data_IF_813368227536
#
_entry.id   IF_813368227536
#
_cell.length_a   1.000
_cell.length_b   1.000
_cell.length_c   1.000
_cell.angle_alpha   90.00
_cell.angle_beta   90.00
_cell.angle_gamma   90.00
#
_symmetry.space_group_name_H-M   'P 1'
#
loop_
_entity.id
_entity.type
_entity.pdbx_description
1 polymer ?
#
# COMPACT_ATOMS: atom_id res chain seq x y z
N UNK A 1 7.61 -19.92 15.84
CA UNK A 1 7.86 -18.44 16.07
C UNK A 1 8.80 -17.90 17.36
N UNK A 2 9.03 -17.09 17.92
CA UNK A 2 9.39 -16.89 19.13
C UNK A 2 8.52 -15.50 19.36
N UNK A 3 8.25 -15.76 21.01
CA UNK A 3 7.23 -14.71 21.24
C UNK A 3 7.89 -13.40 20.57
N UNK A 4 9.27 -12.65 20.63
CA UNK A 4 9.31 -11.63 19.86
C UNK A 4 9.53 -11.50 17.95
N UNK A 5 9.44 -12.62 17.77
CA UNK A 5 9.41 -12.67 16.27
C UNK A 5 7.77 -12.38 16.05
N UNK A 6 6.50 -12.91 17.12
CA UNK A 6 5.52 -12.92 17.03
C UNK A 6 5.23 -11.20 17.13
N UNK A 7 5.79 -10.58 18.00
CA UNK A 7 5.74 -9.02 18.80
C UNK A 7 6.18 -7.99 17.24
N UNK A 8 7.01 -8.53 16.90
CA UNK A 8 8.12 -7.70 15.53
C UNK A 8 6.86 -7.96 14.51
N UNK A 9 6.72 -9.00 14.03
CA UNK A 9 5.84 -9.02 12.91
C UNK A 9 4.40 -8.44 13.15
N UNK A 10 4.04 -8.42 13.98
CA UNK A 10 2.52 -8.01 14.65
C UNK A 10 2.76 -6.41 14.96
N UNK A 11 3.63 -5.92 15.10
CA UNK A 11 4.17 -4.43 15.12
C UNK A 11 4.33 -4.13 13.41
N UNK A 12 4.60 -4.92 12.84
CA UNK A 12 5.41 -4.49 11.00
C UNK A 12 3.87 -4.79 10.14
N UNK A 13 3.00 -5.38 10.20
CA UNK A 13 1.94 -5.51 10.46
C UNK A 13 0.55 -4.31 10.82
N UNK A 14 1.38 -3.53 11.98
CA UNK A 14 0.35 -2.98 12.39
C UNK A 14 1.13 -1.36 11.34
N UNK A 15 2.27 -1.28 11.21
CA UNK A 15 3.10 -0.33 10.78
C UNK A 15 3.07 -0.18 9.26
N UNK A 16 2.65 -1.39 8.43
CA UNK A 16 2.44 -1.85 6.85
C UNK A 16 0.64 -0.81 6.79
N UNK A 17 -0.09 -1.04 7.55
CA UNK A 17 -1.57 -1.05 7.47
C UNK A 17 -1.76 0.47 7.86
N UNK A 18 -1.38 1.03 9.17
CA UNK A 18 -1.33 2.50 9.23
C UNK A 18 -0.83 3.52 8.30
N UNK A 19 0.70 2.79 7.47
CA UNK A 19 1.45 4.14 6.51
C UNK A 19 0.62 4.07 5.09
N UNK A 20 -0.52 2.60 5.06
CA UNK A 20 -1.43 2.10 3.42
C UNK A 20 -2.66 2.48 3.78
N UNK A 21 -3.20 3.03 4.86
CA UNK A 21 -4.04 3.35 5.18
C UNK A 21 -4.85 4.68 4.36
N UNK A 22 -4.03 5.41 4.37
CA UNK A 22 -4.32 6.66 3.70
C UNK A 22 -4.41 6.58 1.98
N UNK A 23 -3.89 5.43 1.25
CA UNK A 23 -4.11 5.28 0.06
C UNK A 23 -4.98 3.85 -0.18
N UNK A 24 -5.73 3.63 0.44
CA UNK A 24 -6.36 2.37 0.51
C UNK A 24 -7.68 2.72 1.09
N UNK A 25 -7.66 3.36 2.01
CA UNK A 25 -9.51 3.49 2.70
C UNK A 25 -9.55 5.14 2.19
N UNK A 26 -8.44 6.15 2.22
CA UNK A 26 -8.64 7.07 2.43
C UNK A 26 -9.14 7.94 0.94
N UNK A 27 -8.86 7.62 -0.04
CA UNK A 27 -9.71 7.84 -1.23
C UNK A 27 -10.86 8.10 -1.36
N UNK A 28 -11.84 6.79 -0.65
CA UNK A 28 -13.11 6.16 -0.73
C UNK A 28 -13.32 7.12 0.35
N UNK A 29 -12.89 7.02 1.54
CA UNK A 29 -13.32 7.48 2.61
C UNK A 29 -13.61 9.25 2.98
N UNK A 30 -12.87 9.85 1.53
CA UNK A 30 -13.01 11.38 1.70
C UNK A 30 -13.27 11.56 0.47
N UNK A 31 -13.30 10.89 -0.40
CA UNK A 31 -14.18 11.25 -2.10
C UNK A 31 -15.27 11.09 -2.07
N UNK A 32 -16.35 10.54 -1.09
CA UNK A 32 -17.73 10.73 -0.96
C UNK A 32 -18.15 9.52 0.13
N UNK A 33 -17.54 8.73 0.11
CA UNK A 33 -17.89 7.26 1.12
C UNK A 33 -17.74 7.94 2.89
N UNK A 34 -18.81 7.83 4.12
CA UNK A 34 -18.64 7.89 5.37
C UNK A 34 -17.76 7.43 6.18
N UNK A 35 -16.59 8.08 6.16
CA UNK A 35 -15.42 8.25 6.76
C UNK A 35 -15.55 6.53 8.18
N UNK A 36 -16.61 6.61 9.11
CA UNK A 36 -16.95 5.60 9.58
C UNK A 36 -17.64 4.55 8.94
N UNK A 37 -18.32 4.38 8.12
CA UNK A 37 -18.50 3.20 6.92
C UNK A 37 -17.43 2.61 6.25
N UNK A 38 -16.79 3.56 5.93
CA UNK A 38 -15.30 3.38 5.13
C UNK A 38 -14.45 2.42 5.71
N UNK A 39 -14.54 2.32 7.24
CA UNK A 39 -13.03 2.03 8.31
C UNK A 39 -13.76 0.48 8.41
N UNK A 40 -15.08 0.62 9.12
CA UNK A 40 -15.54 -0.70 8.98
C UNK A 40 -15.69 -1.82 7.71
N UNK A 41 -16.05 -1.21 6.27
CA UNK A 41 -15.77 -1.99 5.17
C UNK A 41 -14.38 -2.42 5.10
N UNK A 42 -13.89 -1.03 5.18
CA UNK A 42 -11.83 -1.65 4.73
C UNK A 42 -11.43 -2.49 5.65
N UNK A 43 -11.45 -2.31 7.07
CA UNK A 43 -10.96 -3.62 7.89
C UNK A 43 -11.81 -5.29 7.78
N UNK A 44 -12.52 -5.02 7.43
CA UNK A 44 -13.59 -6.53 7.19
C UNK A 44 -13.07 -7.04 5.91
N UNK A 45 -12.89 -6.09 4.73
CA UNK A 45 -12.57 -6.86 3.65
C UNK A 45 -11.14 -7.00 3.59
N UNK A 46 -10.12 -6.02 4.00
CA UNK A 46 -8.86 -6.48 4.70
C UNK A 46 -8.48 -8.04 4.96
N UNK A 47 -9.54 -7.75 6.43
CA UNK A 47 -9.16 -9.52 7.40
C UNK A 47 -9.11 -10.48 6.66
N UNK A 48 -10.23 -10.23 5.48
CA UNK A 48 -11.28 -11.39 4.68
C UNK A 48 -10.09 -11.66 3.89
N UNK A 49 -9.22 -10.29 2.67
CA UNK A 49 -8.42 -10.69 1.93
C UNK A 49 -6.88 -11.60 2.51
N UNK A 50 -7.08 -10.85 3.91
CA UNK A 50 -5.46 -11.61 4.44
C UNK A 50 -5.67 -12.66 4.45
N UNK A 51 -6.82 -13.57 5.33
CA UNK A 51 -6.81 -15.22 5.87
C UNK A 51 -7.28 -15.98 4.40
N UNK A 52 -7.61 -15.27 3.19
CA UNK A 52 -8.11 -15.16 1.59
C UNK A 52 -6.77 -15.52 1.21
N UNK A 53 -5.70 -14.87 1.38
CA UNK A 53 -5.10 -14.89 0.39
C UNK A 53 -4.38 -16.06 -0.19
N UNK A 54 -3.47 -16.34 -1.56
CA UNK A 54 -2.88 -17.79 -2.19
C UNK A 54 -1.02 -17.24 -1.68
N UNK A 55 -0.85 -15.67 -1.04
CA UNK A 55 0.35 -15.74 -1.30
C UNK A 55 1.04 -16.05 0.43
N UNK A 56 1.95 -16.70 0.44
CA UNK A 56 2.48 -17.15 1.16
C UNK A 56 3.28 -16.16 2.29
N UNK A 57 2.85 -16.25 3.64
CA UNK A 57 3.67 -15.09 4.70
C UNK A 57 5.53 -15.52 4.53
N UNK A 58 6.43 -14.54 4.07
CA UNK A 58 7.80 -14.80 4.11
C UNK A 58 8.30 -14.33 5.73
N UNK A 59 8.49 -15.49 6.05
CA UNK A 59 9.37 -15.27 7.30
C UNK A 59 10.79 -15.10 7.68
N UNK A 60 10.79 -13.92 8.54
CA UNK A 60 12.18 -13.28 8.90
C UNK A 60 12.95 -13.40 10.08
N UNK A 61 13.78 -13.17 10.10
CA UNK A 61 14.71 -13.25 11.53
C UNK A 61 14.32 -11.55 12.23
N UNK A 62 14.22 -11.81 13.54
CA UNK A 62 14.37 -10.97 14.04
C UNK A 62 14.97 -9.34 13.87
N UNK A 63 16.34 -9.19 13.47
CA UNK A 63 17.45 -8.20 13.27
C UNK A 63 16.39 -7.88 11.70
N UNK A 64 15.79 -8.19 11.02
CA UNK A 64 15.46 -8.09 9.29
C UNK A 64 14.00 -7.08 9.94
N UNK A 65 13.21 -8.05 10.60
CA UNK A 65 12.12 -7.13 11.38
C UNK A 65 12.30 -6.09 11.78
N UNK A 66 13.82 -5.77 12.52
CA UNK A 66 13.71 -4.46 13.52
C UNK A 66 14.40 -3.92 12.34
N UNK A 67 14.93 -4.24 11.72
CA UNK A 67 15.47 -3.17 10.10
C UNK A 67 14.51 -2.44 9.82
N UNK A 68 13.38 -3.29 9.14
CA UNK A 68 12.26 -2.65 8.69
C UNK A 68 11.78 -1.69 9.58
N UNK A 69 11.11 -2.15 11.15
CA UNK A 69 10.59 -1.08 11.80
C UNK A 69 11.71 0.34 12.50
N UNK A 70 12.74 0.32 11.88
CA UNK A 70 13.78 1.37 12.30
C UNK A 70 13.51 2.35 10.80
N UNK A 71 13.66 1.39 9.94
CA UNK A 71 13.85 2.28 8.36
C UNK A 71 12.33 3.10 8.38
N UNK A 72 11.24 2.33 8.86
CA UNK A 72 9.65 2.96 8.82
C UNK A 72 9.86 4.14 9.70
N UNK A 73 9.98 4.02 10.85
CA UNK A 73 10.05 5.18 11.60
C UNK A 73 11.34 6.70 11.38
N UNK A 74 12.41 6.07 11.02
CA UNK A 74 12.87 7.05 9.95
C UNK A 74 12.39 7.50 9.04
N UNK A 75 11.79 6.99 7.88
CA UNK A 75 11.06 7.67 7.02
C UNK A 75 9.90 7.89 6.95
N UNK A 76 9.51 7.69 7.83
CA UNK A 76 8.20 8.50 8.58
C UNK A 76 8.48 9.84 9.12
N UNK A 77 9.25 10.22 9.70
CA UNK A 77 9.78 11.40 10.41
C UNK A 77 10.82 12.21 9.34
N UNK A 78 11.56 11.52 8.16
CA UNK A 78 11.50 12.18 7.18
C UNK A 78 10.07 12.63 6.44
N UNK A 79 8.64 12.13 6.84
CA UNK A 79 7.20 12.27 5.51
C UNK A 79 7.82 11.50 4.40
N UNK A 80 8.30 10.43 4.62
CA UNK A 80 8.43 9.68 3.23
C UNK A 80 7.86 8.02 3.27
N UNK A 81 6.72 7.92 2.78
CA UNK A 81 6.22 6.38 2.85
C UNK A 81 7.18 5.40 2.86
N UNK A 82 7.98 4.65 3.50
CA UNK A 82 8.45 3.68 3.44
C UNK A 82 7.82 2.35 2.75
N UNK A 83 7.50 1.80 1.51
CA UNK A 83 7.38 0.47 1.16
C UNK A 83 7.86 -0.29 1.79
N UNK A 84 7.17 -0.92 3.10
CA UNK A 84 7.17 -2.01 4.13
C UNK A 84 7.91 -3.36 3.36
N UNK A 85 6.49 -3.96 2.62
CA UNK A 85 6.81 -5.01 1.68
C UNK A 85 7.80 -5.25 0.91
N UNK A 86 7.89 -4.15 -0.32
CA UNK A 86 8.92 -3.88 -1.10
C UNK A 86 10.33 -4.17 -0.35
N UNK A 87 10.23 -3.42 0.87
CA UNK A 87 11.96 -3.99 1.94
C UNK A 87 11.99 -5.59 1.82
N UNK A 88 10.79 -5.75 2.22
CA UNK A 88 10.94 -7.27 3.13
C UNK A 88 10.84 -8.20 1.63
N UNK A 89 10.06 -7.92 0.60
CA UNK A 89 10.21 -9.18 -0.32
C UNK A 89 12.14 -9.08 -1.38
N UNK A 90 12.55 -7.70 -0.80
CA UNK A 90 13.95 -7.34 -1.58
C UNK A 90 14.84 -8.47 -0.83
N UNK A 91 15.05 -8.18 0.62
CA UNK A 91 15.57 -9.14 1.69
C UNK A 91 15.38 -10.58 0.74
N UNK A 92 14.65 -11.31 1.07
CA UNK A 92 14.29 -12.28 -0.07
C UNK A 92 15.31 -12.31 -1.43
N UNK A 93 15.53 -11.71 -1.54
CA UNK A 93 16.59 -11.60 -3.19
C UNK A 93 15.32 -11.04 -4.46
N UNK A 94 15.92 -10.38 -5.39
CA UNK A 94 15.14 -9.71 -6.22
C UNK A 94 15.27 -10.59 -7.34
N UNK A 95 14.11 -10.43 -8.09
CA UNK A 95 14.37 -10.91 -9.09
C UNK A 95 13.75 -10.09 -10.83
N UNK A 96 13.72 -10.32 -11.71
CA UNK A 96 13.81 -9.72 -12.77
C UNK A 96 11.47 -9.15 -12.95
N UNK A 97 11.10 -10.39 -12.33
CA UNK A 97 9.68 -10.16 -12.69
C UNK A 97 9.32 -9.15 -11.67
N UNK A 98 9.54 -8.97 -10.01
CA UNK A 98 9.55 -8.26 -8.96
C UNK A 98 10.06 -6.51 -9.61
N UNK A 99 10.71 -6.70 -10.10
CA UNK A 99 11.39 -5.33 -10.71
C UNK A 99 10.91 -4.55 -11.82
N UNK A 100 9.97 -5.38 -13.12
CA UNK A 100 9.26 -5.44 -13.58
C UNK A 100 7.87 -4.71 -13.76
N UNK A 101 7.19 -5.48 -12.59
CA UNK A 101 6.28 -5.14 -11.77
C UNK A 101 6.41 -3.51 -11.02
N UNK A 102 7.40 -3.17 -10.13
CA UNK A 102 7.45 -2.44 -8.88
C UNK A 102 7.53 -1.01 -10.60
N UNK A 103 8.74 -1.32 -11.39
CA UNK A 103 9.28 0.10 -11.96
C UNK A 103 8.40 0.34 -13.74
N UNK A 104 7.51 -1.45 -13.80
CA UNK A 104 6.93 -1.37 -15.29
C UNK A 104 5.22 -0.39 -14.77
N UNK A 105 4.90 -1.00 -14.20
CA UNK A 105 3.07 -1.11 -13.70
C UNK A 105 2.63 0.39 -13.46
N UNK A 106 3.85 1.48 -13.14
CA UNK A 106 3.33 2.70 -12.72
C UNK A 106 2.92 3.31 -14.16
N UNK A 107 3.53 3.35 -15.10
CA UNK A 107 3.24 3.49 -15.87
C UNK A 107 1.87 3.33 -16.87
N UNK A 108 1.28 1.66 -16.60
CA UNK A 108 0.00 1.58 -17.09
C UNK A 108 -1.37 1.84 -15.90
N UNK A 109 -0.24 2.21 -14.41
CA UNK A 109 -1.41 2.91 -13.42
C UNK A 109 -1.20 4.19 -14.03
N UNK A 110 -0.74 4.99 -14.67
CA UNK A 110 -1.04 6.59 -15.16
C UNK A 110 -1.45 6.62 -16.07
N UNK A 111 -1.67 5.22 -16.86
CA UNK A 111 -2.68 5.40 -18.18
C UNK A 111 -4.12 5.32 -18.13
N UNK A 112 -4.64 4.35 -17.35
CA UNK A 112 -5.48 3.84 -16.49
C UNK A 112 -6.21 5.21 -15.97
N UNK A 113 -5.36 5.75 -14.87
CA UNK A 113 -6.14 7.21 -14.34
C UNK A 113 -6.21 8.15 -15.24
N UNK A 114 -5.62 8.27 -16.87
CA UNK A 114 -5.93 9.16 -17.54
C UNK A 114 -6.74 9.05 -18.48
N UNK A 115 -7.13 7.56 -18.98
CA UNK A 115 -8.37 7.09 -19.52
C UNK A 115 -9.70 7.69 -18.47
N UNK A 116 -9.53 6.71 -17.07
CA UNK A 116 -10.67 6.55 -16.47
C UNK A 116 -11.26 7.42 -15.86
N UNK A 117 -10.66 8.81 -15.57
CA UNK A 117 -11.12 9.76 -15.53
C UNK A 117 -11.47 10.90 -16.13
N UNK A 118 -12.06 10.10 -17.30
CA UNK A 118 -13.05 11.10 -18.29
C UNK A 118 -14.36 10.19 -18.39
N UNK A 119 -14.41 8.88 -17.82
CA UNK A 119 -15.12 7.68 -18.20
C UNK A 119 -15.79 7.55 -17.44
N UNK A 120 -15.43 7.48 -16.23
CA UNK A 120 -16.04 7.14 -14.99
C UNK A 120 -16.81 8.28 -13.92
N UNK A 121 -18.19 8.25 -14.33
CA UNK A 121 -19.57 9.01 -13.23
C UNK A 121 -19.37 7.86 -11.81
N UNK A 122 -19.01 8.56 -10.77
CA UNK A 122 -19.01 8.12 -9.60
C UNK A 122 -19.91 8.46 -9.05
N UNK A 123 -20.57 6.99 -8.27
CA UNK A 123 -21.43 6.75 -7.38
C UNK A 123 -21.44 6.38 -5.91
N UNK A 124 -22.14 6.69 -4.91
CA UNK A 124 -22.04 6.15 -3.84
C UNK A 124 -21.81 4.47 -3.85
N UNK A 125 -22.19 3.72 -4.31
CA UNK A 125 -21.97 2.30 -4.52
C UNK A 125 -21.08 1.42 -4.76
N UNK A 126 -20.89 2.26 -6.13
CA UNK A 126 -19.05 2.32 -6.82
C UNK A 126 -18.44 2.78 -5.71
N UNK A 127 -18.36 3.32 -5.14
CA UNK A 127 -17.27 4.13 -4.12
C UNK A 127 -17.00 2.91 -3.23
N UNK A 128 -18.30 2.06 -2.73
CA UNK A 128 -18.09 1.10 -1.09
C UNK A 128 -17.97 -0.33 -2.09
N UNK A 129 -18.35 -0.45 -3.41
CA UNK A 129 -17.68 -1.65 -3.75
C UNK A 129 -16.35 -1.81 -4.26
N UNK A 130 -15.68 -0.39 -4.63
CA UNK A 130 -14.42 -0.15 -4.98
C UNK A 130 -13.18 -0.50 -3.62
N UNK A 131 -13.70 0.38 -2.94
CA UNK A 131 -13.57 0.39 -1.12
C UNK A 131 -13.20 -1.15 -1.23
N UNK A 132 -14.16 -2.14 -1.07
CA UNK A 132 -13.94 -3.32 -0.45
C UNK A 132 -13.05 -4.18 -1.32
N UNK A 133 -13.04 -4.03 -3.03
CA UNK A 133 -12.32 -4.61 -3.69
C UNK A 133 -10.76 -3.74 -3.74
N UNK A 134 -10.17 -2.55 -3.19
CA UNK A 134 -8.87 -2.27 -2.87
C UNK A 134 -8.41 -2.61 -1.61
N UNK A 135 -9.56 -2.68 -0.60
CA UNK A 135 -9.27 -3.20 0.77
C UNK A 135 -9.00 -4.61 0.87
N UNK A 136 -9.59 -5.11 -0.21
CA UNK A 136 -9.37 -6.86 0.27
C UNK A 136 -8.35 -7.22 -0.61
N UNK A 137 -8.26 -6.60 -1.69
CA UNK A 137 -6.76 -6.64 -2.36
C UNK A 137 -5.30 -6.10 -1.37
N UNK A 138 -5.51 -5.18 -0.46
CA UNK A 138 -4.36 -4.94 0.30
C UNK A 138 -4.25 -5.96 1.25
N UNK A 139 -5.26 -6.38 1.67
CA UNK A 139 -5.64 -7.41 3.00
C UNK A 139 -4.42 -8.97 2.36
N UNK A 140 -5.05 -9.54 0.84
CA UNK A 140 -4.42 -10.31 -0.18
C UNK A 140 -3.01 -10.15 -0.49
N UNK A 141 -2.54 -8.72 -0.77
CA UNK A 141 -1.45 -8.84 -1.10
C UNK A 141 -0.38 -8.41 -0.44
N UNK A 142 -0.32 -7.27 0.62
CA UNK A 142 0.48 -6.70 1.46
C UNK A 142 0.54 -7.18 2.92
N UNK A 143 -1.14 -7.34 3.44
CA UNK A 143 -1.16 -7.60 4.58
C UNK A 143 -0.56 -9.56 4.80
N UNK A 144 -1.28 -10.45 3.98
CA UNK A 144 -1.08 -11.97 3.99
C UNK A 144 0.42 -11.65 3.68
N UNK A 145 0.87 -11.28 2.73
CA UNK A 145 2.65 -11.26 2.64
C UNK A 145 3.52 -11.23 4.06
N UNK A 146 3.06 -10.46 4.87
CA UNK A 146 3.45 -10.28 6.13
C UNK A 146 3.49 -11.41 7.16
N UNK A 147 2.11 -11.34 7.58
CA UNK A 147 1.80 -12.22 8.16
C UNK A 147 0.10 -12.66 7.91
N UNK A 148 -0.33 -13.90 8.60
CA UNK A 148 -1.44 -14.89 8.55
C UNK A 148 -2.39 -15.17 9.74
N UNK A 149 -1.28 -14.70 11.04
CA UNK A 149 -1.65 -15.13 11.84
C UNK A 149 -3.21 -14.41 12.68
N UNK A 150 -3.81 -14.90 13.37
CA UNK A 150 -5.14 -14.42 14.16
C UNK A 150 -4.28 -12.33 14.61
N UNK A 151 -3.47 -12.78 15.23
CA UNK A 151 -2.68 -11.49 16.10
C UNK A 151 -3.35 -9.78 14.70
N UNK A 152 -3.08 -10.70 13.89
CA UNK A 152 -2.83 -9.64 12.37
C UNK A 152 -4.40 -8.70 12.11
N UNK A 153 -5.25 -9.15 12.64
CA UNK A 153 -6.45 -8.46 13.16
C UNK A 153 -6.44 -7.27 13.70
N UNK A 154 -5.75 -7.03 15.14
CA UNK A 154 -5.65 -6.21 15.48
C UNK A 154 -4.71 -5.15 15.10
N UNK A 155 -3.90 -5.86 14.29
CA UNK A 155 -3.05 -4.07 13.61
C UNK A 155 -4.06 -3.96 12.51
N UNK A 156 -4.91 -4.70 11.72
CA UNK A 156 -5.42 -4.41 10.80
C UNK A 156 -6.38 -3.23 11.51
N UNK A 157 -7.01 -3.41 12.70
CA UNK A 157 -8.06 -2.34 13.07
C UNK A 157 -7.29 -1.39 13.86
N UNK A 158 -6.30 -1.56 14.08
CA UNK A 158 -5.54 -0.48 14.71
C UNK A 158 -5.02 0.45 14.08
N UNK A 159 -4.25 0.20 12.79
CA UNK A 159 -3.60 0.58 12.03
C UNK A 159 -4.59 1.37 10.75
N UNK A 160 -5.65 1.04 10.63
CA UNK A 160 -6.87 1.33 9.74
C UNK A 160 -7.24 2.86 10.53
N UNK A 161 -7.98 2.48 12.08
CA UNK A 161 -8.46 3.41 13.21
C UNK A 161 -7.62 5.18 13.05
N UNK A 162 -6.08 4.62 14.04
CA UNK A 162 -5.48 5.78 13.64
C UNK A 162 -4.87 6.29 12.20
N UNK A 163 -4.74 5.48 10.92
CA UNK A 163 -4.31 5.91 9.86
C UNK A 163 -5.81 6.66 9.64
N UNK A 164 -6.72 6.77 9.45
CA UNK A 164 -8.02 7.42 9.38
C UNK A 164 -8.20 8.77 9.98
N UNK A 165 -7.67 8.86 11.33
CA UNK A 165 -8.08 9.92 12.44
C UNK A 165 -6.64 10.58 12.58
N UNK A 166 -5.39 10.32 12.35
CA UNK A 166 -4.15 10.95 12.55
C UNK A 166 -3.85 10.73 11.56
N UNK A 167 -3.18 10.29 10.39
CA UNK A 167 -2.45 10.19 9.14
C UNK A 167 -2.63 11.38 8.08
N UNK A 168 -1.83 12.54 8.54
CA UNK A 168 -2.31 13.82 8.72
C UNK A 168 -1.12 13.94 7.35
N UNK A 169 -0.38 13.64 6.76
CA UNK A 169 0.90 13.32 6.52
C UNK A 169 0.64 13.29 5.08
N UNK A 170 -0.27 12.55 4.75
CA UNK A 170 -0.81 12.55 3.11
C UNK A 170 -1.90 13.25 3.10
N UNK A 171 -2.56 14.30 3.45
CA UNK A 171 -3.70 14.95 3.67
C UNK A 171 -3.83 15.68 2.17
N UNK A 172 -3.05 15.66 0.92
CA UNK A 172 -3.37 15.85 -0.36
C UNK A 172 -4.19 14.80 -0.93
N UNK A 173 -5.02 14.08 -0.40
CA UNK A 173 -5.75 13.40 -1.51
C UNK A 173 -7.03 13.44 -1.24
N UNK A 174 -7.33 14.36 -0.26
CA UNK A 174 -8.59 15.03 0.01
C UNK A 174 -8.77 16.08 -1.38
N UNK A 175 -8.12 16.56 -2.52
CA UNK A 175 -8.43 17.39 -3.27
C UNK A 175 -8.70 16.67 -4.55
N UNK A 176 -8.36 15.30 -4.71
CA UNK A 176 -9.28 14.37 -5.70
C UNK A 176 -10.71 14.47 -5.80
N UNK A 177 -11.23 14.66 -7.24
CA UNK A 177 -12.58 14.20 -7.18
C UNK A 177 -12.78 12.70 -7.25
N UNK A 178 -14.18 12.24 -6.54
CA UNK A 178 -14.92 10.85 -6.36
C UNK A 178 -14.05 10.37 -7.51
N UNK A 179 -13.75 10.86 -8.41
CA UNK A 179 -14.03 9.90 -10.16
C UNK A 179 -12.27 9.04 -9.72
N UNK A 180 -11.37 9.99 -9.19
CA UNK A 180 -10.18 9.97 -9.46
C UNK A 180 -9.80 8.94 -8.22
N UNK A 181 -10.14 9.11 -6.98
CA UNK A 181 -10.29 8.58 -5.89
C UNK A 181 -10.99 7.08 -6.29
N UNK A 182 -11.42 7.07 -7.02
CA UNK A 182 -12.23 5.39 -8.11
C UNK A 182 -11.40 5.14 -8.98
N UNK A 183 -11.14 5.70 -9.48
CA UNK A 183 -9.65 5.29 -10.84
C UNK A 183 -8.37 4.73 -9.69
N UNK A 184 -8.04 5.45 -9.00
CA UNK A 184 -6.82 5.13 -8.29
C UNK A 184 -6.73 3.67 -7.63
N UNK A 185 -7.69 3.62 -6.94
CA UNK A 185 -8.39 1.99 -5.93
C UNK A 185 -8.26 1.07 -6.89
N UNK A 186 -9.55 1.22 -7.66
CA UNK A 186 -9.46 -0.03 -8.75
C UNK A 186 -7.95 -0.47 -9.46
N UNK A 187 -7.11 0.74 -10.15
CA UNK A 187 -5.88 0.34 -10.39
C UNK A 187 -5.23 0.24 -9.57
N UNK A 188 -5.11 0.07 -8.16
CA UNK A 188 -4.48 -0.29 -6.97
C UNK A 188 -4.42 -1.63 -7.30
N UNK A 189 -6.37 -2.18 -7.12
CA UNK A 189 -6.91 -3.10 -6.78
C UNK A 189 -6.55 -4.34 -7.46
N UNK A 190 -6.21 -4.06 -9.35
CA UNK A 190 -5.87 -5.18 -10.46
C UNK A 190 -4.76 -5.04 -10.10
N UNK A 191 -4.07 -4.12 -10.22
CA UNK A 191 -2.49 -4.23 -9.93
C UNK A 191 -2.32 -4.81 -9.32
N UNK A 192 -2.47 -5.16 -7.62
CA UNK A 192 -2.25 -6.08 -6.65
C UNK A 192 -3.06 -7.40 -7.03
N UNK A 193 -3.72 -7.80 -8.12
CA UNK A 193 -3.81 -8.96 -8.10
C UNK A 193 -3.10 -9.44 -8.83
N UNK A 194 -2.93 -9.12 -10.03
CA UNK A 194 -1.55 -9.21 -10.67
C UNK A 194 -0.21 -9.38 -10.06
N UNK A 195 0.09 -8.58 -9.32
CA UNK A 195 1.23 -9.22 -8.16
C UNK A 195 1.11 -10.34 -7.49
N UNK A 196 -0.27 -10.34 -6.93
CA UNK A 196 -0.52 -11.40 -6.03
C UNK A 196 -0.06 -12.63 -7.07
N UNK A 197 -0.36 -12.65 -8.24
CA UNK A 197 -0.81 -14.09 -8.92
C UNK A 197 0.89 -14.13 -9.45
N UNK A 198 1.95 -13.53 -9.22
CA UNK A 198 3.42 -13.75 -9.46
C UNK A 198 4.00 -13.93 -8.08
N UNK A 199 3.27 -13.73 -7.30
CA UNK A 199 3.86 -13.33 -5.32
C UNK A 199 4.46 -12.65 -4.95
N UNK A 200 4.13 -11.62 -5.65
CA UNK A 200 5.26 -10.39 -5.50
C UNK A 200 4.26 -8.92 -4.52
N UNK A 201 4.59 -8.60 -3.55
CA UNK A 201 3.91 -7.68 -3.08
C UNK A 201 4.22 -6.33 -3.96
N UNK A 202 2.77 -5.33 -4.20
CA UNK A 202 3.14 -4.31 -4.60
C UNK A 202 3.02 -3.39 -3.48
N UNK A 203 3.63 -1.83 -4.21
CA UNK A 203 3.57 -0.87 -3.70
C UNK A 203 2.25 0.09 -3.92
N UNK A 204 1.38 -0.47 -3.30
CA UNK A 204 -0.30 0.49 -3.38
C UNK A 204 -0.36 2.25 -3.25
N UNK A 205 1.52 2.68 -2.94
CA UNK A 205 1.59 4.08 -2.59
C UNK A 205 1.92 4.57 -3.90
N UNK A 206 2.50 3.74 -4.56
CA UNK A 206 3.16 4.00 -5.40
C UNK A 206 1.95 4.11 -7.13
N UNK A 207 1.54 3.12 -6.67
CA UNK A 207 0.10 2.84 -7.80
C UNK A 207 -0.88 3.88 -7.96
N UNK A 208 -0.99 4.64 -6.52
CA UNK A 208 -2.16 5.09 -6.10
C UNK A 208 -1.65 6.47 -6.55
N UNK A 209 -0.31 6.71 -6.04
CA UNK A 209 0.21 8.45 -7.03
C UNK A 209 0.10 8.51 -8.66
N UNK A 210 0.84 7.08 -8.97
CA UNK A 210 0.97 7.14 -10.78
C UNK A 210 -0.68 7.25 -11.47
N UNK A 211 -1.61 6.71 -10.69
CA UNK A 211 -3.03 6.73 -11.41
C UNK A 211 -3.34 7.96 -11.07
N UNK A 212 -3.77 8.78 -9.53
CA UNK A 212 -4.18 10.17 -9.88
C UNK A 212 -3.47 10.77 -10.38
N UNK A 213 -1.89 10.86 -10.56
CA UNK A 213 -1.05 12.20 -11.35
C UNK A 213 -1.50 11.38 -13.23
N UNK A 214 -1.71 10.74 -13.45
CA UNK A 214 -2.84 10.63 -14.81
C UNK A 214 -4.14 11.12 -14.86
N UNK A 215 -4.89 10.97 -13.73
CA UNK A 215 -5.88 11.72 -13.37
C UNK A 215 -6.20 13.16 -13.92
N UNK A 216 -5.11 13.22 -12.99
CA UNK A 216 -4.51 15.07 -12.65
C UNK A 216 -4.47 15.52 -14.11
N UNK A 217 -3.49 14.67 -14.97
CA UNK A 217 -2.99 15.17 -16.16
C UNK A 217 -4.51 15.14 -17.26
N UNK A 218 -4.89 14.35 -17.14
CA UNK A 218 -6.65 14.14 -18.28
C UNK A 218 -7.30 15.60 -17.52
N UNK A 219 -7.54 15.88 -16.59
CA UNK A 219 -8.35 16.43 -16.15
C UNK A 219 -7.69 18.14 -16.14
N UNK A 220 -6.83 18.52 -15.95
CA UNK A 220 -6.01 19.42 -15.95
C UNK A 220 -5.73 19.84 -14.26
N UNK A 221 -6.54 18.89 -13.38
CA UNK A 221 -6.14 19.53 -12.14
C UNK A 221 -4.45 19.57 -11.40
N UNK A 222 -4.47 20.89 -11.09
CA UNK A 222 -3.14 21.32 -10.41
C UNK A 222 -2.36 20.51 -9.15
N UNK A 223 -3.30 19.78 -8.72
CA UNK A 223 -3.74 19.07 -7.08
C UNK A 223 -2.38 18.37 -6.63
N UNK A 224 -1.86 17.18 -8.12
CA UNK A 224 -1.15 16.43 -7.43
C UNK A 224 0.38 17.47 -8.27
N UNK A 225 1.26 17.11 -7.40
CA UNK A 225 2.56 17.36 -7.65
C UNK A 225 3.41 16.54 -8.32
N UNK A 226 3.67 16.73 -9.42
CA UNK A 226 5.12 15.29 -9.82
C UNK A 226 5.82 15.56 -8.52
N UNK A 227 6.57 16.21 -7.79
CA UNK A 227 6.81 15.81 -6.85
C UNK A 227 6.63 14.39 -5.78
N UNK A 228 5.43 14.52 -5.83
CA UNK A 228 4.73 13.61 -4.80
C UNK A 228 4.58 11.75 -5.03
N UNK A 229 4.56 11.78 -6.65
CA UNK A 229 5.30 10.47 -7.23
C UNK A 229 6.37 10.50 -7.23
N UNK A 230 7.52 11.36 -7.55
CA UNK A 230 9.07 11.27 -7.28
C UNK A 230 8.77 10.87 -5.85
N UNK A 231 8.63 11.22 -4.93
CA UNK A 231 8.81 10.88 -3.52
C UNK A 231 8.49 9.29 -3.54
N UNK A 232 6.87 8.92 -4.06
CA UNK A 232 6.78 7.57 -4.04
C UNK A 232 7.63 6.36 -4.63
N UNK A 233 8.42 6.99 -6.00
CA UNK A 233 9.39 6.32 -6.50
C UNK A 233 10.78 6.05 -6.21
N UNK A 234 10.87 7.08 -5.60
CA UNK A 234 12.04 7.45 -5.00
C UNK A 234 12.58 6.44 -3.32
N UNK A 235 11.30 6.59 -2.58
CA UNK A 235 10.95 5.80 -1.30
C UNK A 235 10.94 3.77 -1.95
N UNK A 236 11.03 3.49 -3.38
CA UNK A 236 10.94 2.20 -3.58
C UNK A 236 12.10 2.03 -4.38
N UNK A 237 13.08 2.68 -4.63
CA UNK A 237 14.82 2.42 -4.94
C UNK A 237 15.27 2.79 -3.45
N UNK A 238 15.03 3.46 -2.71
CA UNK A 238 15.70 3.36 -1.22
C UNK A 238 14.96 2.15 -0.60
N UNK A 239 13.80 1.45 -0.57
CA UNK A 239 13.53 0.37 -0.09
C UNK A 239 14.41 -0.90 -0.54
N UNK A 240 14.48 -1.02 -1.63
CA UNK A 240 15.77 -1.88 -2.59
C UNK A 240 17.35 -1.37 -1.89
N UNK A 241 17.31 -0.29 -2.14
CA UNK A 241 19.03 -0.03 -1.21
C UNK A 241 19.18 -0.61 0.16
N UNK A 242 18.01 -0.27 1.00
CA UNK A 242 18.61 -0.27 2.69
C UNK A 242 18.14 -1.95 2.50
N UNK A 243 17.06 -2.39 1.63
CA UNK A 243 17.71 -4.03 1.91
C UNK A 243 18.51 -4.65 1.27
N UNK A 244 19.05 -4.41 0.37
CA UNK A 244 20.98 -4.98 0.21
C UNK A 244 21.72 -4.14 1.15
N UNK A 245 21.76 -2.92 1.80
CA UNK A 245 22.58 -2.71 3.17
C UNK A 245 22.39 -3.49 3.52
N UNK A 246 21.12 -4.37 4.20
CA UNK A 246 20.55 -4.51 5.35
C UNK A 246 20.71 -6.28 5.18
N UNK A 247 21.22 -6.58 4.00
CA UNK A 247 21.95 -8.19 4.10
C UNK A 247 23.34 -8.07 3.88
N UNK A 248 24.03 -7.08 3.61
CA UNK A 248 25.70 -6.80 3.83
C UNK A 248 25.89 -6.25 5.22
N UNK A 249 24.74 -5.39 6.08
CA UNK A 249 25.60 -5.82 7.30
C UNK A 249 25.31 -6.83 8.01
N UNK A 250 23.80 -8.13 7.78
CA UNK A 250 24.03 -9.10 8.44
C UNK A 250 25.06 -10.38 7.97
N UNK A 251 25.69 -10.04 6.93
CA UNK A 251 26.83 -10.85 6.67
C UNK A 251 26.10 -12.06 5.58
N UNK A 252 25.01 -11.45 4.53
CA UNK A 252 24.75 -12.52 3.70
C UNK A 252 24.95 -12.25 2.22
N UNK A 253 25.01 -11.17 1.99
CA UNK A 253 25.72 -10.76 0.37
C UNK A 253 27.40 -10.12 0.83
#
# INVERSE_FOLDING_TARGET
MSALDELLTSLLAFALVYNNALVVLGPSAWGGVQPDRALVLAVVSEIAGTFLSPMSPLKFSAPEYLAALLFYVAFTAAKISLPISVFLYSLRGLTATSLLLWFGTPALAFAVGYLVAKLVRPSLALGYAVLAAVSFMFGVNNIAFVDKSVYVVAAILLGNYLGLRFSRWIVKLYAFSFSGAVAASVSAAVLAAVGTAFNVPMSFTLLTYSTLLGSAASRRMRIIRVVDFIKALASITSALLLAYATLILLGRV
#
